data_IF_174248083646
#
_entry.id   IF_174248083646
#
_cell.length_a   1.000
_cell.length_b   1.000
_cell.length_c   1.000
_cell.angle_alpha   90.00
_cell.angle_beta   90.00
_cell.angle_gamma   90.00
#
_symmetry.space_group_name_H-M   'P 1'
#
loop_
_entity.id
_entity.type
_entity.pdbx_description
1 polymer ?
#
# COMPACT_ATOMS: atom_id res chain seq x y z
N UNK A 1 -42.82 10.23 -24.10
CA UNK A 1 -42.27 9.88 -23.14
C UNK A 1 -41.17 9.61 -22.69
N UNK A 2 -40.96 10.57 -21.45
CA UNK A 2 -39.87 11.06 -20.55
C UNK A 2 -39.30 9.77 -20.30
N UNK A 3 -38.14 10.06 -20.65
CA UNK A 3 -36.69 9.07 -19.98
C UNK A 3 -36.73 8.71 -18.79
N UNK A 4 -37.10 7.96 -17.69
CA UNK A 4 -36.91 8.23 -16.47
C UNK A 4 -35.19 8.34 -15.96
N UNK A 5 -34.69 9.47 -15.74
CA UNK A 5 -33.63 9.14 -15.19
C UNK A 5 -33.47 8.47 -13.90
N UNK A 6 -32.03 7.84 -14.20
CA UNK A 6 -31.59 6.55 -13.10
C UNK A 6 -31.34 7.26 -11.68
N UNK A 7 -32.08 7.55 -10.60
CA UNK A 7 -31.92 8.83 -9.07
C UNK A 7 -30.87 7.73 -9.25
N UNK A 8 -29.88 8.47 -7.86
CA UNK A 8 -28.86 7.80 -7.17
C UNK A 8 -29.57 7.00 -6.04
N UNK A 9 -29.38 6.01 -5.46
CA UNK A 9 -30.23 5.17 -4.03
C UNK A 9 -29.81 5.76 -3.25
N UNK A 10 -30.57 5.97 -2.48
CA UNK A 10 -31.11 6.77 -1.46
C UNK A 10 -30.16 6.45 -0.29
N UNK A 11 -29.74 4.68 -0.17
CA UNK A 11 -28.72 5.09 0.76
C UNK A 11 -26.77 5.24 0.63
N UNK A 12 -26.87 5.60 -1.02
CA UNK A 12 -25.17 6.20 -1.34
C UNK A 12 -25.64 7.62 -0.65
N UNK A 13 -26.22 8.23 -1.18
CA UNK A 13 -26.71 9.85 -0.73
C UNK A 13 -26.47 10.10 0.71
N UNK A 14 -27.10 9.48 1.60
CA UNK A 14 -26.92 9.35 3.16
C UNK A 14 -25.54 9.13 3.35
N UNK A 15 -24.77 7.99 2.85
CA UNK A 15 -23.24 7.84 3.41
C UNK A 15 -22.26 9.10 2.89
N UNK A 16 -22.63 9.37 1.99
CA UNK A 16 -21.71 11.12 1.45
C UNK A 16 -22.38 12.50 2.21
N UNK A 17 -23.30 12.55 2.76
CA UNK A 17 -24.01 13.27 3.55
C UNK A 17 -23.57 13.31 4.65
N UNK A 18 -23.85 12.06 5.79
CA UNK A 18 -23.05 11.79 6.65
C UNK A 18 -21.51 12.16 6.77
N UNK A 19 -20.52 11.77 5.68
CA UNK A 19 -19.36 12.35 5.80
C UNK A 19 -19.18 13.71 5.80
N UNK A 20 -19.57 14.26 4.78
CA UNK A 20 -19.81 15.74 4.66
C UNK A 20 -19.78 16.63 6.30
N UNK A 21 -20.90 16.12 7.14
CA UNK A 21 -21.49 16.28 8.21
C UNK A 21 -20.41 16.26 9.51
N UNK A 22 -20.15 14.96 9.42
CA UNK A 22 -18.55 14.36 10.10
C UNK A 22 -17.79 14.94 9.93
N UNK A 23 -16.63 15.14 8.45
CA UNK A 23 -16.12 16.20 8.15
C UNK A 23 -16.07 17.67 8.67
N UNK A 24 -17.22 18.04 8.90
CA UNK A 24 -17.28 18.93 9.03
C UNK A 24 -17.46 19.57 10.59
N UNK A 25 -17.96 18.66 11.54
CA UNK A 25 -17.85 19.26 12.80
C UNK A 25 -16.87 18.26 13.61
N UNK A 26 -15.85 17.22 13.06
CA UNK A 26 -14.50 16.96 13.98
C UNK A 26 -13.18 17.90 13.53
N UNK A 27 -13.47 18.58 12.05
CA UNK A 27 -12.48 20.08 12.35
C UNK A 27 -12.99 21.30 13.36
N UNK A 28 -13.90 20.98 13.40
CA UNK A 28 -14.66 22.40 14.39
C UNK A 28 -14.00 21.78 16.14
N UNK A 29 -14.02 20.53 16.30
CA UNK A 29 -13.60 20.10 17.81
C UNK A 29 -12.01 19.85 17.93
N UNK A 30 -11.35 19.90 17.09
CA UNK A 30 -9.97 19.30 17.36
C UNK A 30 -9.51 20.34 18.32
N UNK A 31 -9.40 20.13 19.63
CA UNK A 31 -8.46 20.83 20.84
C UNK A 31 -7.30 20.11 20.73
N UNK A 32 -6.42 20.88 19.83
CA UNK A 32 -5.18 20.53 20.33
C UNK A 32 -4.92 20.39 21.46
N UNK A 33 -4.49 19.02 22.08
CA UNK A 33 -3.56 18.60 23.09
C UNK A 33 -2.10 18.67 22.65
N UNK A 34 -1.53 19.44 23.64
CA UNK A 34 0.30 19.41 22.92
C UNK A 34 0.78 18.02 23.76
N UNK A 35 0.98 17.61 22.99
CA UNK A 35 2.14 16.65 23.17
C UNK A 35 3.41 16.77 23.24
N UNK A 36 3.77 17.83 24.50
CA UNK A 36 5.28 18.27 24.39
C UNK A 36 6.46 16.47 24.46
N UNK A 37 6.89 16.22 23.82
CA UNK A 37 8.75 16.03 23.57
C UNK A 37 9.30 16.33 22.35
N UNK A 38 10.34 16.70 21.89
CA UNK A 38 11.12 17.33 20.50
C UNK A 38 11.18 15.68 19.83
N UNK A 39 10.82 14.83 18.80
CA UNK A 39 11.30 13.98 18.22
C UNK A 39 10.67 14.20 16.97
N UNK A 40 11.61 15.70 16.12
CA UNK A 40 11.00 15.75 14.51
C UNK A 40 10.86 14.30 13.93
N UNK A 41 9.88 13.76 13.85
CA UNK A 41 10.08 12.84 12.83
C UNK A 41 9.52 13.23 11.57
N UNK A 42 10.44 13.19 10.51
CA UNK A 42 10.78 13.62 9.30
C UNK A 42 9.55 12.41 8.98
N UNK A 43 8.16 12.99 8.44
CA UNK A 43 7.51 12.45 8.01
C UNK A 43 7.89 11.29 6.62
N UNK A 44 8.56 9.86 6.81
CA UNK A 44 8.86 9.53 5.51
C UNK A 44 7.39 8.58 5.33
N UNK A 45 6.84 8.98 4.06
CA UNK A 45 5.62 8.01 3.33
C UNK A 45 6.09 6.69 3.28
N UNK A 46 4.92 5.78 2.93
CA UNK A 46 4.93 4.37 3.01
C UNK A 46 5.83 4.04 1.93
N UNK A 47 5.41 4.52 0.38
CA UNK A 47 6.48 4.21 -0.47
C UNK A 47 7.43 5.97 -0.34
N UNK A 48 8.60 5.26 -1.01
CA UNK A 48 9.39 6.55 -0.92
C UNK A 48 10.22 7.00 -2.38
N UNK A 49 10.15 5.76 -3.46
CA UNK A 49 10.47 5.54 -4.56
C UNK A 49 9.47 6.78 -5.79
N UNK A 50 9.99 7.28 -6.30
CA UNK A 50 9.94 8.42 -7.24
C UNK A 50 7.95 8.97 -7.61
N UNK A 51 7.64 9.11 -6.02
CA UNK A 51 6.72 9.26 -5.88
C UNK A 51 6.35 10.78 -5.61
N UNK A 52 5.36 11.59 -5.59
CA UNK A 52 4.90 12.76 -5.28
C UNK A 52 3.67 12.75 -4.07
N UNK A 53 3.81 13.73 -3.13
CA UNK A 53 2.28 13.42 -2.01
C UNK A 53 1.35 14.71 -3.03
N UNK A 54 0.43 13.70 -2.54
CA UNK A 54 -0.69 14.51 -3.09
C UNK A 54 -2.18 15.02 -2.25
N UNK A 55 -2.52 16.29 -1.67
CA UNK A 55 -3.87 15.91 -1.30
C UNK A 55 -5.20 15.54 -2.18
N UNK A 56 -6.10 15.45 -1.54
CA UNK A 56 -7.43 14.92 -2.47
C UNK A 56 -8.09 15.59 -2.79
N UNK A 57 -7.75 16.88 -2.36
CA UNK A 57 -8.72 18.17 -3.17
C UNK A 57 -8.23 18.05 -4.65
N UNK A 58 -6.98 18.39 -4.53
CA UNK A 58 -5.60 18.43 -5.11
C UNK A 58 -6.05 16.91 -6.51
N UNK A 59 -6.72 15.81 -6.22
CA UNK A 59 -7.71 15.24 -6.98
C UNK A 59 -8.36 15.17 -7.30
N UNK A 60 -9.53 15.71 -6.81
CA UNK A 60 -10.92 16.23 -7.08
C UNK A 60 -11.04 17.48 -8.20
N UNK A 61 -9.98 18.30 -7.47
CA UNK A 61 -10.46 19.62 -8.64
C UNK A 61 -9.34 19.99 -9.83
N UNK A 62 -8.07 19.49 -9.53
CA UNK A 62 -7.39 19.89 -10.46
C UNK A 62 -6.82 18.52 -11.46
N UNK A 63 -7.35 17.89 -10.87
CA UNK A 63 -7.29 16.06 -11.82
C UNK A 63 -8.42 15.36 -12.96
N UNK A 64 -8.10 15.52 -13.92
CA UNK A 64 -9.31 15.18 -15.08
C UNK A 64 -9.45 13.25 -14.45
N UNK A 65 -10.15 12.64 -15.17
CA UNK A 65 -11.04 11.80 -15.04
C UNK A 65 -10.84 11.04 -16.28
N UNK A 66 -9.70 9.77 -16.69
CA UNK A 66 -9.51 9.26 -17.96
C UNK A 66 -11.05 8.06 -18.41
N UNK A 67 -11.35 7.89 -19.62
CA UNK A 67 -12.66 7.48 -19.99
C UNK A 67 -11.65 6.22 -20.76
N UNK A 68 -12.67 4.81 -21.36
CA UNK A 68 -12.74 3.90 -21.99
C UNK A 68 -12.73 4.56 -23.13
N UNK A 69 -11.89 4.86 -23.99
CA UNK A 69 -11.81 5.44 -25.95
C UNK A 69 -12.78 5.03 -27.10
N UNK A 70 -13.45 3.72 -26.50
CA UNK A 70 -14.77 3.49 -27.37
C UNK A 70 -15.58 3.65 -27.47
N UNK A 71 -16.23 4.07 -25.89
CA UNK A 71 -17.76 4.06 -25.26
C UNK A 71 -17.38 5.20 -24.33
N UNK A 72 -16.75 5.73 -24.22
CA UNK A 72 -16.35 7.35 -23.48
C UNK A 72 -16.90 7.26 -22.10
N UNK A 73 -16.70 6.16 -21.62
CA UNK A 73 -17.60 5.73 -20.43
C UNK A 73 -15.91 6.26 -19.52
N UNK A 74 -16.69 6.67 -18.27
CA UNK A 74 -15.82 6.97 -17.10
C UNK A 74 -14.86 5.52 -16.65
N UNK A 75 -13.54 6.17 -15.89
CA UNK A 75 -12.41 4.93 -14.88
C UNK A 75 -13.14 5.70 -13.67
N UNK A 76 -13.75 4.64 -12.60
CA UNK A 76 -13.37 4.80 -11.54
C UNK A 76 -12.80 6.02 -11.58
N UNK A 77 -12.86 6.93 -10.60
CA UNK A 77 -11.57 7.77 -10.59
C UNK A 77 -10.66 7.55 -9.06
N UNK A 78 -9.72 8.33 -8.62
CA UNK A 78 -8.80 8.17 -7.65
C UNK A 78 -9.28 8.21 -6.53
N UNK A 79 -10.24 9.38 -6.45
CA UNK A 79 -11.28 10.36 -5.41
C UNK A 79 -12.12 9.15 -5.24
N UNK A 80 -12.64 8.79 -5.55
CA UNK A 80 -13.98 7.74 -5.51
C UNK A 80 -13.23 6.55 -4.97
N UNK A 81 -12.44 6.44 -5.76
CA UNK A 81 -11.33 5.04 -4.98
C UNK A 81 -11.30 5.02 -3.43
N UNK A 82 -10.33 6.16 -3.02
CA UNK A 82 -10.06 6.57 -1.64
C UNK A 82 -11.23 6.87 -0.93
N UNK A 83 -12.58 7.51 -1.23
CA UNK A 83 -13.42 7.58 -0.61
C UNK A 83 -14.35 6.72 -0.05
N UNK A 84 -14.32 5.21 -1.39
CA UNK A 84 -14.90 4.10 -0.92
C UNK A 84 -14.33 3.51 -0.07
N UNK A 85 -13.13 3.26 -0.12
CA UNK A 85 -12.44 2.57 0.51
C UNK A 85 -12.42 3.37 2.53
N UNK A 86 -12.56 4.57 2.66
CA UNK A 86 -12.73 5.34 3.57
C UNK A 86 -14.07 5.13 4.63
N UNK A 87 -14.98 5.02 3.80
CA UNK A 87 -16.62 4.66 3.51
C UNK A 87 -16.60 3.14 4.49
N UNK A 88 -15.81 2.22 3.90
CA UNK A 88 -15.82 0.66 4.07
C UNK A 88 -15.03 0.82 5.42
N UNK A 89 -14.42 1.52 5.73
CA UNK A 89 -13.85 1.54 7.31
C UNK A 89 -14.67 2.18 7.99
N UNK A 90 -15.12 3.26 7.75
CA UNK A 90 -16.17 3.77 8.52
C UNK A 90 -17.50 2.80 9.26
N UNK A 91 -17.63 2.20 8.13
CA UNK A 91 -18.95 0.83 8.42
C UNK A 91 -18.28 0.10 9.27
N UNK A 92 -16.84 -1.11 8.91
CA UNK A 92 -16.10 -1.54 10.02
C UNK A 92 -16.07 -1.34 11.50
N UNK A 93 -15.14 0.06 11.66
CA UNK A 93 -14.74 0.60 12.29
C UNK A 93 -15.78 1.98 12.86
N UNK A 94 -16.44 2.18 13.28
CA UNK A 94 -17.91 3.37 13.17
C UNK A 94 -17.49 4.01 14.97
N UNK A 95 -16.43 3.13 15.84
CA UNK A 95 -16.36 3.93 17.25
C UNK A 95 -14.94 4.27 17.01
N UNK A 96 -14.15 4.20 16.09
CA UNK A 96 -12.59 4.41 16.08
C UNK A 96 -12.10 5.37 15.45
N UNK A 97 -11.07 6.57 15.66
CA UNK A 97 -10.50 7.60 15.36
C UNK A 97 -9.81 6.61 13.71
N UNK A 98 -9.77 7.42 12.44
CA UNK A 98 -9.85 7.56 11.02
C UNK A 98 -8.54 8.41 10.52
N UNK A 99 -7.62 8.05 10.88
CA UNK A 99 -6.78 9.70 10.00
C UNK A 99 -6.81 9.57 8.84
N UNK A 100 -6.22 10.98 8.32
CA UNK A 100 -6.43 11.49 6.81
C UNK A 100 -5.96 10.65 6.08
N UNK A 101 -5.75 10.08 5.06
CA UNK A 101 -4.95 9.28 3.80
C UNK A 101 -3.86 9.91 4.28
N UNK A 102 -2.68 9.57 3.86
CA UNK A 102 -1.55 10.05 3.33
C UNK A 102 -1.62 9.26 1.38
N UNK A 103 -1.60 10.16 1.04
CA UNK A 103 -1.94 9.75 -0.70
C UNK A 103 -0.52 10.15 -1.41
N UNK A 104 0.24 9.11 -2.03
CA UNK A 104 1.14 8.97 -3.55
C UNK A 104 0.89 9.13 -4.59
N UNK A 105 1.55 9.67 -5.63
CA UNK A 105 1.25 9.97 -6.92
C UNK A 105 2.06 9.30 -7.53
N UNK A 106 2.36 8.72 -9.01
CA UNK A 106 3.56 8.95 -9.56
C UNK A 106 2.70 8.83 -11.22
N UNK A 107 3.82 9.11 -12.96
CA UNK A 107 3.52 9.46 -13.81
C UNK A 107 2.36 10.10 -14.18
N UNK A 108 2.58 11.62 -14.38
CA UNK A 108 2.18 12.43 -14.37
C UNK A 108 1.89 12.28 -16.05
N UNK A 109 0.17 12.27 -16.29
CA UNK A 109 -0.06 12.34 -18.04
C UNK A 109 -0.92 14.15 -18.00
N UNK A 110 -0.34 14.26 -18.92
CA UNK A 110 -0.25 16.22 -19.47
C UNK A 110 -1.47 15.68 -20.62
N UNK A 111 -2.52 16.35 -20.56
CA UNK A 111 -3.20 16.75 -21.65
C UNK A 111 -2.83 18.60 -22.41
N UNK A 112 -4.20 18.68 -22.92
CA UNK A 112 -4.25 19.90 -23.57
C UNK A 112 -6.02 19.47 -23.49
N UNK A 113 -6.02 21.36 -23.25
CA UNK A 113 -7.80 21.56 -22.85
C UNK A 113 -8.49 22.13 -24.11
N UNK A 114 -9.36 21.44 -24.71
CA UNK A 114 -9.96 21.95 -26.38
C UNK A 114 -9.57 22.99 -26.35
N UNK A 115 -9.39 24.18 -25.76
CA UNK A 115 -9.02 25.50 -26.75
C UNK A 115 -7.59 25.76 -27.16
N UNK A 116 -6.87 24.69 -26.18
CA UNK A 116 -5.15 24.79 -26.47
C UNK A 116 -4.88 23.32 -27.42
N UNK A 117 -5.49 23.09 -28.21
CA UNK A 117 -5.11 21.94 -28.32
C UNK A 117 -4.17 22.19 -30.01
N UNK A 118 -4.05 23.09 -30.99
CA UNK A 118 -3.64 23.85 -31.71
C UNK A 118 -2.50 24.06 -31.00
N UNK A 119 -2.34 25.26 -29.83
CA UNK A 119 -1.03 25.96 -29.24
C UNK A 119 0.02 24.65 -29.46
N UNK A 120 1.25 25.67 -29.72
CA UNK A 120 2.37 25.01 -29.80
C UNK A 120 2.99 24.64 -28.15
N UNK A 121 3.93 23.46 -28.30
CA UNK A 121 4.13 22.82 -27.09
C UNK A 121 4.95 23.78 -25.99
N UNK A 122 5.78 25.26 -26.56
CA UNK A 122 6.38 26.10 -26.20
C UNK A 122 5.38 27.14 -25.65
N UNK A 123 3.85 27.18 -25.91
CA UNK A 123 3.17 28.50 -25.50
C UNK A 123 1.90 27.86 -25.30
N UNK A 124 2.14 26.50 -24.52
CA UNK A 124 1.16 26.01 -23.33
C UNK A 124 1.21 26.85 -22.16
N UNK A 125 0.43 27.26 -21.24
CA UNK A 125 0.29 27.88 -20.05
C UNK A 125 0.26 26.85 -19.24
N UNK A 126 -0.19 26.33 -18.07
CA UNK A 126 -0.47 25.60 -16.87
C UNK A 126 -1.85 25.77 -16.93
N UNK A 127 -2.95 26.42 -17.52
CA UNK A 127 -4.13 26.57 -17.79
C UNK A 127 -4.15 25.60 -18.44
N UNK A 128 -3.68 25.62 -19.93
CA UNK A 128 -3.93 24.75 -20.74
C UNK A 128 -3.96 23.57 -20.91
N UNK A 129 -3.39 22.99 -19.90
CA UNK A 129 -2.88 21.65 -20.00
C UNK A 129 -4.32 21.15 -18.83
N UNK A 130 -4.45 19.96 -19.14
CA UNK A 130 -5.23 18.87 -17.98
C UNK A 130 -4.34 18.09 -17.53
N UNK A 131 -4.33 17.40 -16.67
CA UNK A 131 -3.63 16.48 -16.02
C UNK A 131 -4.29 15.35 -15.14
N UNK A 132 -3.00 14.08 -15.15
CA UNK A 132 -3.80 13.07 -14.13
C UNK A 132 -2.65 12.34 -13.81
N UNK A 133 -2.80 11.37 -12.44
CA UNK A 133 -1.70 10.55 -12.35
C UNK A 133 -1.97 8.99 -12.84
N UNK A 134 -0.79 8.58 -13.55
CA UNK A 134 -1.21 7.01 -14.37
C UNK A 134 -1.87 6.38 -12.79
N UNK A 135 -0.58 6.02 -11.85
CA UNK A 135 -0.79 5.84 -10.58
C UNK A 135 -0.71 6.16 -9.34
N UNK A 136 -1.38 5.77 -8.25
CA UNK A 136 -1.84 6.40 -7.11
C UNK A 136 -2.02 5.21 -5.95
N UNK A 137 -1.19 5.38 -4.77
CA UNK A 137 -1.27 4.82 -3.60
C UNK A 137 -1.99 5.66 -2.65
N UNK A 138 -3.02 4.86 -1.73
CA UNK A 138 -2.88 5.45 -0.35
C UNK A 138 -3.18 4.55 0.77
N UNK A 139 -2.54 5.31 2.28
CA UNK A 139 -2.91 4.72 3.27
C UNK A 139 -3.49 5.39 4.25
N UNK A 140 -4.22 4.68 5.04
CA UNK A 140 -4.82 5.52 6.45
C UNK A 140 -4.53 4.57 7.49
N UNK A 141 -4.13 5.50 8.48
CA UNK A 141 -4.27 4.76 9.88
C UNK A 141 -5.37 5.00 10.92
N UNK A 142 -5.83 3.87 11.77
CA UNK A 142 -6.69 3.49 12.82
C UNK A 142 -6.06 3.70 14.07
N UNK A 143 -5.35 4.55 14.41
CA UNK A 143 -3.90 4.86 15.43
C UNK A 143 -5.06 4.28 16.83
N UNK A 144 -6.37 3.82 17.00
CA UNK A 144 -6.93 3.45 18.32
C UNK A 144 -6.66 1.83 18.51
N UNK A 145 -6.24 1.30 17.12
CA UNK A 145 -6.38 -0.16 17.31
C UNK A 145 -5.37 -0.12 16.72
N UNK A 146 -3.93 -0.79 18.24
CA UNK A 146 -2.75 -0.80 18.26
C UNK A 146 -1.65 -2.02 18.63
N UNK A 147 -0.77 -2.28 18.45
CA UNK A 147 -0.27 -3.25 19.69
C UNK A 147 1.41 -2.82 19.31
N UNK A 148 2.32 -3.22 20.53
CA UNK A 148 3.60 -2.54 20.53
C UNK A 148 4.56 -4.48 20.39
N UNK A 149 5.06 -4.32 19.36
CA UNK A 149 5.88 -5.32 18.77
C UNK A 149 7.48 -4.91 19.09
N UNK A 150 8.30 -5.90 19.73
CA UNK A 150 9.16 -4.92 20.21
C UNK A 150 10.03 -3.47 20.40
N UNK A 151 8.71 -3.32 21.20
CA UNK A 151 9.16 -1.81 21.50
C UNK A 151 8.55 -1.02 19.96
N UNK A 152 8.26 -1.58 18.56
CA UNK A 152 7.84 -0.74 17.89
C UNK A 152 6.06 -0.66 18.13
N UNK A 153 5.38 0.48 18.17
CA UNK A 153 4.17 0.54 17.87
C UNK A 153 3.61 0.28 16.33
N UNK A 154 2.42 -0.75 16.43
CA UNK A 154 1.82 -0.85 14.89
C UNK A 154 0.61 -0.30 14.96
N UNK A 155 -0.02 0.39 14.16
CA UNK A 155 -1.17 1.13 14.02
C UNK A 155 -1.81 0.07 12.75
N UNK A 156 -3.00 -0.24 13.05
CA UNK A 156 -3.86 -0.82 11.98
C UNK A 156 -4.41 0.10 10.93
N UNK A 157 -3.72 -0.51 9.57
CA UNK A 157 -3.90 0.42 8.57
C UNK A 157 -4.51 0.22 7.35
N UNK A 158 -5.19 0.96 6.24
CA UNK A 158 -5.95 0.18 5.49
C UNK A 158 -4.97 1.37 4.19
N UNK A 159 -5.73 0.97 3.24
CA UNK A 159 -4.93 1.36 1.94
C UNK A 159 -5.36 0.92 0.37
N UNK A 160 -4.57 1.38 -0.66
CA UNK A 160 -4.95 0.38 -1.71
C UNK A 160 -3.92 1.56 -2.56
N UNK A 161 -4.26 0.41 -3.92
CA UNK A 161 -3.46 1.33 -5.33
C UNK A 161 -4.10 0.80 -6.18
N UNK A 162 -4.30 2.14 -6.88
CA UNK A 162 -5.01 1.92 -8.63
C UNK A 162 -3.56 2.55 -9.40
N UNK A 163 -4.15 1.72 -10.56
CA UNK A 163 -2.83 1.82 -11.39
C UNK A 163 -3.59 1.68 -13.15
N UNK A 164 -3.56 3.24 -13.78
CA UNK A 164 -4.42 3.08 -15.12
C UNK A 164 -4.05 2.66 -16.12
N UNK A 165 -2.61 2.02 -16.00
CA UNK A 165 -1.40 1.20 -16.84
C UNK A 165 -2.01 -0.18 -16.64
N UNK A 166 -2.69 -0.60 -16.11
CA UNK A 166 -2.95 -1.83 -15.94
C UNK A 166 -4.35 -2.17 -16.52
N UNK A 167 -4.97 -0.94 -17.35
CA UNK A 167 -6.11 -0.78 -17.74
C UNK A 167 -5.99 -0.73 -19.19
N UNK A 168 -6.72 -1.46 -20.25
CA UNK A 168 -7.08 -0.90 -21.19
C UNK A 168 -7.93 0.23 -21.84
N UNK A 169 -7.34 1.64 -21.35
CA UNK A 169 -7.94 2.81 -22.01
C UNK A 169 -8.68 3.08 -23.13
N UNK A 170 -7.96 2.10 -24.37
CA UNK A 170 -8.08 2.11 -25.11
C UNK A 170 -9.72 1.09 -25.81
N UNK A 171 -10.26 0.03 -25.34
CA UNK A 171 -11.07 -0.29 -24.68
C UNK A 171 -12.70 0.36 -25.18
N UNK A 172 -13.46 -0.26 -25.06
CA UNK A 172 -14.80 -0.30 -24.34
C UNK A 172 -14.70 -0.35 -22.77
N UNK A 173 -15.69 0.06 -21.88
CA UNK A 173 -15.21 0.05 -20.52
C UNK A 173 -15.01 -1.72 -20.29
N UNK A 174 -14.27 -2.25 -19.24
CA UNK A 174 -14.33 -3.47 -18.89
C UNK A 174 -14.00 -3.53 -17.25
N UNK A 175 -13.92 -4.49 -16.60
CA UNK A 175 -13.61 -4.40 -15.06
C UNK A 175 -12.15 -4.02 -14.72
N UNK A 176 -12.30 -3.03 -14.20
CA UNK A 176 -11.34 -1.94 -13.63
C UNK A 176 -10.70 -2.83 -11.90
N UNK A 177 -9.24 -2.42 -12.46
CA UNK A 177 -8.44 -3.14 -11.27
C UNK A 177 -7.62 -3.02 -10.18
N UNK A 178 -8.06 -2.91 -8.95
CA UNK A 178 -7.79 -2.16 -7.73
C UNK A 178 -6.64 -3.36 -6.66
N UNK A 179 -5.58 -2.60 -6.36
CA UNK A 179 -5.45 -3.71 -4.35
C UNK A 179 -6.04 -2.91 -3.64
N UNK A 180 -6.33 -3.40 -3.04
CA UNK A 180 -6.85 -2.90 -1.57
C UNK A 180 -6.08 -3.84 -0.47
N UNK A 181 -5.53 -3.35 0.57
CA UNK A 181 -5.30 -4.29 2.05
C UNK A 181 -5.63 -3.65 3.31
N UNK A 182 -5.84 -4.50 3.97
CA UNK A 182 -5.83 -4.45 5.80
C UNK A 182 -4.57 -5.00 6.53
N UNK A 183 -4.26 -4.04 7.46
CA UNK A 183 -2.72 -4.56 7.76
C UNK A 183 -2.19 -3.75 8.88
N UNK A 184 -1.19 -3.76 9.29
CA UNK A 184 0.04 -3.29 10.55
C UNK A 184 0.52 -1.85 9.86
N UNK A 185 0.98 -0.77 9.86
CA UNK A 185 1.93 -0.15 9.89
C UNK A 185 3.25 0.27 11.04
N UNK A 186 4.53 0.07 10.62
CA UNK A 186 5.44 0.12 11.75
C UNK A 186 5.64 1.60 11.59
N UNK A 187 5.29 2.48 12.90
CA UNK A 187 5.61 3.45 13.01
C UNK A 187 7.00 3.83 13.19
N UNK A 188 7.93 3.29 13.58
CA UNK A 188 9.24 3.62 13.79
C UNK A 188 9.92 3.52 12.28
N UNK A 189 9.83 3.24 11.35
CA UNK A 189 9.59 3.13 9.99
C UNK A 189 9.16 3.35 8.83
N UNK A 190 7.54 3.28 9.45
CA UNK A 190 6.40 3.64 8.19
C UNK A 190 6.69 2.33 7.23
N UNK A 191 7.03 1.40 7.43
CA UNK A 191 6.53 0.00 6.84
C UNK A 191 5.79 -0.89 7.31
N UNK A 192 5.44 -1.46 5.96
CA UNK A 192 3.65 -1.60 5.84
C UNK A 192 3.56 -3.31 6.07
N UNK A 193 3.29 -3.56 6.85
CA UNK A 193 3.04 -5.04 7.65
C UNK A 193 1.72 -6.03 7.04
N UNK A 194 1.78 -6.52 5.77
CA UNK A 194 0.23 -6.97 4.96
C UNK A 194 0.52 -8.16 4.94
N UNK A 195 -0.26 -9.33 5.66
CA UNK A 195 -0.84 -10.25 5.93
C UNK A 195 -1.44 -10.46 4.22
N UNK A 196 -1.63 -11.81 3.95
CA UNK A 196 -2.14 -12.84 2.30
C UNK A 196 -3.79 -12.53 2.98
N UNK A 197 -4.48 -12.77 4.10
CA UNK A 197 -5.74 -12.83 4.49
C UNK A 197 -6.10 -11.11 4.36
N UNK A 198 -5.18 -10.47 4.61
CA UNK A 198 -5.09 -9.00 4.73
C UNK A 198 -4.91 -8.24 3.13
N UNK A 199 -4.25 -8.72 1.98
CA UNK A 199 -4.35 -7.94 0.42
C UNK A 199 -5.39 -8.95 -0.32
N UNK A 200 -6.24 -7.58 -1.13
CA UNK A 200 -6.74 -8.41 -2.34
C UNK A 200 -6.06 -7.62 -3.21
N UNK A 201 -5.13 -8.76 -3.98
CA UNK A 201 -4.14 -7.67 -4.94
C UNK A 201 -4.72 -7.84 -6.45
N UNK A 202 -5.57 -8.52 -6.61
CA UNK A 202 -6.40 -8.34 -7.77
C UNK A 202 -7.90 -8.05 -7.51
N UNK A 203 -8.22 -7.01 -7.02
CA UNK A 203 -9.74 -6.97 -6.95
C UNK A 203 -10.72 -6.15 -8.54
N UNK A 204 -11.34 -6.83 -8.69
CA UNK A 204 -11.93 -6.61 -10.07
C UNK A 204 -13.17 -5.96 -10.70
N UNK A 205 -13.47 -4.96 -10.68
CA UNK A 205 -15.21 -4.32 -10.11
C UNK A 205 -15.69 -3.50 -11.65
N UNK A 206 -16.84 -3.46 -11.53
CA UNK A 206 -17.25 -2.70 -13.03
C UNK A 206 -18.27 -1.21 -11.95
N UNK A 207 -17.89 -0.97 -10.73
CA UNK A 207 -18.87 -0.18 -9.86
C UNK A 207 -18.10 0.30 -8.79
N UNK A 208 -18.54 1.21 -8.03
CA UNK A 208 -18.29 1.66 -6.70
C UNK A 208 -18.63 0.94 -6.13
N UNK A 209 -20.00 1.06 -6.40
CA UNK A 209 -20.48 -0.06 -5.30
C UNK A 209 -20.00 -1.46 -4.96
N UNK A 210 -19.50 -2.27 -5.93
CA UNK A 210 -18.74 -3.33 -6.21
C UNK A 210 -17.46 -3.22 -5.08
N UNK A 211 -16.69 -2.07 -5.38
CA UNK A 211 -15.41 -1.63 -4.79
C UNK A 211 -15.22 -1.87 -3.15
N UNK A 212 -16.90 -0.77 -3.02
CA UNK A 212 -17.57 -1.22 -1.53
C UNK A 212 -17.76 -2.46 -0.58
N UNK A 213 -18.72 -3.13 -1.59
CA UNK A 213 -18.75 -4.57 -1.18
C UNK A 213 -17.63 -5.39 -0.97
N UNK A 214 -16.59 -5.29 -1.72
CA UNK A 214 -15.10 -6.49 -1.74
C UNK A 214 -14.36 -5.46 -1.13
N UNK A 215 -14.19 -4.52 -0.32
CA UNK A 215 -13.80 -3.82 0.34
C UNK A 215 -14.18 -3.86 2.06
N UNK A 216 -15.39 -4.27 1.73
CA UNK A 216 -15.77 -4.59 3.49
C UNK A 216 -16.12 -6.02 3.73
N UNK A 217 -15.74 -6.70 2.52
CA UNK A 217 -15.61 -8.33 2.55
C UNK A 217 -14.02 -8.70 3.03
N UNK A 218 -13.31 -8.00 2.19
CA UNK A 218 -11.67 -8.30 2.87
C UNK A 218 -11.63 -7.69 4.63
N UNK A 219 -12.26 -6.35 5.12
CA UNK A 219 -12.20 -6.02 5.89
C UNK A 219 -12.87 -6.98 7.58
N UNK A 220 -14.06 -7.43 6.84
CA UNK A 220 -14.49 -8.71 7.80
C UNK A 220 -14.10 -9.86 7.91
N UNK A 221 -13.12 -10.16 6.76
CA UNK A 221 -12.32 -11.46 6.68
C UNK A 221 -11.13 -11.38 6.89
N UNK A 222 -10.29 -10.38 7.45
CA UNK A 222 -9.07 -10.26 8.12
C UNK A 222 -9.44 -10.36 9.45
N UNK A 223 -7.66 -11.51 9.69
CA UNK A 223 -8.10 -11.43 11.69
C UNK A 223 -6.50 -11.01 11.69
N UNK A 224 -6.94 -9.76 12.75
CA UNK A 224 -6.05 -8.75 13.16
C UNK A 224 -5.00 -9.69 14.02
N UNK A 225 -5.60 -10.03 15.08
CA UNK A 225 -5.20 -10.68 16.00
C UNK A 225 -3.80 -12.52 15.70
N UNK A 226 -4.26 -12.95 14.66
CA UNK A 226 -3.90 -13.97 13.64
C UNK A 226 -2.50 -13.23 13.62
N UNK A 227 -2.47 -11.94 12.94
CA UNK A 227 -1.69 -11.24 12.04
C UNK A 227 -0.29 -10.95 12.98
N UNK A 228 -0.93 -10.00 14.31
CA UNK A 228 -0.24 -9.46 15.24
C UNK A 228 0.47 -10.61 16.14
N UNK A 229 0.11 -11.82 16.49
CA UNK A 229 0.63 -13.03 16.53
C UNK A 229 1.78 -13.68 16.12
N UNK A 230 1.58 -13.58 14.44
CA UNK A 230 2.94 -13.82 13.48
C UNK A 230 3.48 -13.27 13.86
N UNK A 231 3.86 -11.73 13.93
CA UNK A 231 4.89 -10.96 13.57
C UNK A 231 5.43 -10.78 15.16
N UNK A 232 4.72 -10.84 16.08
CA UNK A 232 5.41 -11.37 17.66
C UNK A 232 6.26 -12.13 17.45
N UNK A 233 6.09 -13.53 16.97
CA UNK A 233 6.70 -14.90 16.96
C UNK A 233 8.16 -14.92 16.09
N UNK A 234 7.61 -13.81 15.15
CA UNK A 234 9.26 -14.02 14.32
C UNK A 234 10.50 -13.08 15.43
N UNK A 235 10.15 -12.71 16.73
CA UNK A 235 11.29 -12.35 17.38
C UNK A 235 12.02 -13.29 18.33
N UNK A 236 11.17 -14.73 18.31
CA UNK A 236 11.53 -15.80 19.06
C UNK A 236 12.92 -16.61 18.20
N UNK A 237 12.88 -15.77 17.11
CA UNK A 237 13.39 -16.86 15.83
C UNK A 237 14.79 -15.71 15.68
N UNK A 238 15.69 -17.19 15.21
CA UNK A 238 16.90 -15.56 14.77
C UNK A 238 18.11 -16.89 13.87
N UNK A 239 18.06 -15.70 12.93
CA UNK A 239 19.34 -16.57 11.72
C UNK A 239 20.43 -15.72 12.07
N UNK A 240 21.85 -17.24 12.45
CA UNK A 240 23.23 -17.08 12.35
C UNK A 240 23.59 -15.73 10.99
N UNK A 241 24.98 -15.26 11.40
CA UNK A 241 24.75 -14.61 10.59
C UNK A 241 25.48 -15.32 9.11
N UNK A 242 26.15 -16.71 9.31
CA UNK A 242 26.22 -17.42 7.79
C UNK A 242 24.87 -17.52 7.29
N UNK A 243 23.66 -17.75 8.19
CA UNK A 243 22.46 -18.24 7.31
C UNK A 243 21.77 -16.62 6.51
N UNK A 244 22.12 -16.07 7.40
CA UNK A 244 21.84 -14.49 6.89
C UNK A 244 22.88 -14.08 5.58
N UNK A 245 23.94 -14.41 5.53
CA UNK A 245 24.61 -14.23 4.04
C UNK A 245 24.05 -15.34 3.32
N UNK A 246 24.01 -16.53 3.74
CA UNK A 246 23.10 -17.31 2.52
C UNK A 246 21.93 -16.81 2.14
N UNK A 247 20.90 -16.44 2.62
CA UNK A 247 19.96 -15.78 2.42
C UNK A 247 20.07 -14.43 1.25
N UNK A 248 20.66 -13.45 1.72
CA UNK A 248 21.49 -12.39 0.61
C UNK A 248 22.34 -13.36 -0.59
N UNK A 249 22.95 -14.25 -0.60
CA UNK A 249 23.75 -14.98 -1.48
C UNK A 249 22.21 -15.42 -2.71
N UNK A 250 21.82 -16.19 -1.79
CA UNK A 250 20.55 -17.42 -2.60
C UNK A 250 19.31 -16.74 -3.34
N UNK A 251 19.20 -15.20 -2.50
CA UNK A 251 18.10 -14.54 -3.39
C UNK A 251 18.85 -13.59 -4.71
N UNK A 252 20.06 -13.80 -4.59
CA UNK A 252 20.58 -12.93 -5.55
C UNK A 252 20.71 -13.99 -6.71
N UNK A 253 21.10 -15.38 -6.27
CA UNK A 253 21.39 -16.03 -7.45
C UNK A 253 19.39 -16.81 -8.12
N UNK A 254 18.52 -16.54 -7.00
CA UNK A 254 17.24 -16.78 -7.33
C UNK A 254 17.08 -15.98 -8.86
N UNK A 255 17.50 -15.03 -8.84
CA UNK A 255 16.98 -14.05 -10.26
C UNK A 255 17.81 -14.86 -11.63
N UNK A 256 18.27 -15.67 -11.58
CA UNK A 256 19.33 -16.56 -12.48
C UNK A 256 18.99 -17.69 -12.53
N UNK A 257 18.12 -18.61 -11.60
CA UNK A 257 18.19 -19.34 -11.47
C UNK A 257 17.82 -20.08 -13.12
N UNK A 258 17.24 -21.05 -13.61
CA UNK A 258 16.39 -22.07 -14.95
C UNK A 258 15.09 -21.37 -14.41
N UNK A 259 13.98 -21.98 -14.95
CA UNK A 259 12.84 -21.09 -14.99
C UNK A 259 11.72 -22.57 -14.33
N UNK A 260 12.36 -23.81 -14.63
CA UNK A 260 12.03 -25.28 -14.11
C UNK A 260 12.57 -25.05 -12.47
N UNK A 261 13.69 -24.89 -12.61
CA UNK A 261 14.41 -25.15 -10.79
C UNK A 261 13.52 -23.38 -9.96
N UNK A 262 13.71 -22.49 -10.44
CA UNK A 262 12.51 -21.41 -9.95
C UNK A 262 10.80 -21.35 -9.92
N UNK A 263 10.55 -21.99 -10.54
CA UNK A 263 8.86 -22.80 -10.20
C UNK A 263 9.12 -23.71 -8.84
N UNK A 264 9.78 -24.48 -8.42
CA UNK A 264 10.13 -25.30 -7.47
C UNK A 264 10.71 -24.72 -6.22
N UNK A 265 10.71 -23.26 -5.95
CA UNK A 265 11.03 -22.17 -5.25
C UNK A 265 9.90 -21.44 -4.64
N UNK A 266 9.65 -21.27 -3.53
CA UNK A 266 8.93 -19.78 -3.24
C UNK A 266 9.41 -18.45 -3.78
N UNK A 267 8.22 -17.74 -4.21
CA UNK A 267 8.22 -16.44 -5.01
C UNK A 267 9.23 -15.58 -4.23
N UNK A 268 10.23 -15.10 -4.84
CA UNK A 268 11.32 -13.75 -4.45
C UNK A 268 11.40 -12.44 -5.44
N UNK A 269 10.48 -11.54 -4.92
CA UNK A 269 9.80 -10.71 -5.60
C UNK A 269 10.73 -9.56 -5.54
N UNK A 270 11.94 -9.61 -4.89
CA UNK A 270 13.01 -8.63 -4.45
C UNK A 270 13.51 -8.84 -5.65
N UNK A 271 14.70 -7.42 -6.29
CA UNK A 271 15.31 -6.90 -7.47
C UNK A 271 16.47 -6.95 -6.51
N UNK A 272 17.44 -7.43 -7.13
CA UNK A 272 19.03 -7.12 -6.84
C UNK A 272 19.73 -5.48 -5.83
N UNK A 273 18.32 -4.40 -6.50
CA UNK A 273 18.93 -3.21 -6.00
C UNK A 273 18.37 -3.21 -4.20
N UNK A 274 16.90 -4.25 -4.27
CA UNK A 274 16.56 -4.42 -2.64
C UNK A 274 17.21 -5.00 -1.69
N UNK A 275 18.06 -6.00 -2.53
CA UNK A 275 18.63 -6.65 -2.18
C UNK A 275 20.17 -6.38 -1.34
N UNK A 276 20.59 -5.33 -2.18
CA UNK A 276 21.24 -4.27 -1.67
C UNK A 276 21.13 -3.15 -1.11
N UNK A 277 20.23 -3.06 -0.92
CA UNK A 277 19.44 -2.14 0.11
C UNK A 277 19.68 -3.11 1.24
N UNK A 278 18.88 -4.14 1.64
CA UNK A 278 18.95 -5.06 2.98
C UNK A 278 20.64 -5.30 3.59
N UNK A 279 21.21 -5.17 2.06
CA UNK A 279 23.03 -6.03 2.61
C UNK A 279 23.17 -4.50 3.67
N UNK A 280 23.13 -3.47 3.18
CA UNK A 280 23.49 -1.97 3.84
C UNK A 280 23.00 -2.14 4.88
N UNK A 281 21.76 -1.78 4.59
CA UNK A 281 20.98 -1.76 6.22
C UNK A 281 20.93 -3.13 6.90
N UNK A 282 21.70 -4.39 6.99
CA UNK A 282 22.17 -5.17 7.99
C UNK A 282 23.43 -5.01 8.79
N UNK A 283 24.49 -3.95 8.37
CA UNK A 283 25.15 -3.23 8.83
C UNK A 283 24.88 -1.60 9.62
N UNK A 284 24.30 -1.02 8.93
CA UNK A 284 24.13 0.47 9.46
C UNK A 284 22.28 1.02 9.73
N UNK A 285 21.45 0.01 9.47
CA UNK A 285 20.21 0.18 9.76
C UNK A 285 20.09 1.17 11.15
N UNK A 286 19.37 2.12 11.59
CA UNK A 286 19.49 2.96 13.14
C UNK A 286 18.78 2.19 13.87
N UNK A 287 17.64 0.85 13.36
CA UNK A 287 17.00 0.37 14.54
C UNK A 287 16.93 -1.20 14.26
N UNK A 288 17.07 -1.60 13.18
CA UNK A 288 17.15 -2.62 12.61
C UNK A 288 18.03 -3.72 12.22
N UNK A 289 20.02 -2.88 12.20
CA UNK A 289 20.68 -3.63 12.32
C UNK A 289 20.85 -4.72 12.75
N UNK A 290 21.99 -5.29 12.63
CA UNK A 290 22.42 -6.45 13.09
C UNK A 290 23.11 -5.94 14.89
N UNK A 291 22.85 -6.57 16.03
CA UNK A 291 23.50 -6.17 17.06
C UNK A 291 25.06 -6.34 17.12
N UNK A 292 25.63 -5.57 17.58
CA UNK A 292 27.28 -4.84 17.72
C UNK A 292 27.69 -6.41 18.31
N UNK A 293 28.87 -7.63 18.38
CA UNK A 293 29.17 -8.62 18.92
C UNK A 293 28.26 -9.73 18.87
N UNK A 294 26.75 -9.50 18.20
CA UNK A 294 25.97 -10.53 17.99
C UNK A 294 26.43 -11.88 17.07
N UNK A 295 26.34 -12.72 16.75
CA UNK A 295 26.29 -13.84 15.30
C UNK A 295 24.98 -14.05 15.03
N UNK A 296 24.13 -13.49 15.99
CA UNK A 296 22.56 -13.49 15.11
C UNK A 296 21.61 -12.48 15.06
N UNK A 297 20.82 -12.53 13.88
CA UNK A 297 19.79 -11.29 13.59
C UNK A 297 18.44 -12.42 13.97
N UNK A 298 17.42 -11.36 14.77
CA UNK A 298 16.51 -11.89 14.99
C UNK A 298 15.15 -11.71 13.71
N UNK A 299 13.98 -12.55 13.57
CA UNK A 299 13.61 -12.57 12.49
C UNK A 299 12.48 -10.92 12.25
N UNK A 300 12.22 -10.69 13.26
CA UNK A 300 11.74 -9.38 13.40
C UNK A 300 12.67 -8.66 12.77
N UNK A 301 13.85 -8.18 12.91
CA UNK A 301 14.38 -7.32 12.28
C UNK A 301 14.53 -7.68 10.93
N UNK A 302 14.67 -8.87 11.14
CA UNK A 302 15.18 -9.30 9.07
C UNK A 302 13.73 -9.02 8.58
N UNK A 303 13.07 -8.85 8.90
CA UNK A 303 11.42 -8.64 8.18
C UNK A 303 11.60 -7.06 8.38
N UNK A 304 11.96 -6.11 8.89
CA UNK A 304 11.89 -4.83 8.66
C UNK A 304 12.84 -4.62 7.71
N UNK A 305 13.90 -5.43 7.58
CA UNK A 305 15.19 -4.88 6.49
C UNK A 305 14.36 -4.84 5.16
N UNK A 306 13.89 -6.39 4.95
CA UNK A 306 12.99 -6.30 3.83
C UNK A 306 11.95 -5.38 3.59
N UNK A 307 10.76 -4.98 4.29
CA UNK A 307 10.25 -3.95 4.06
C UNK A 307 10.25 -2.36 4.19
N UNK A 308 11.40 -1.76 4.36
CA UNK A 308 12.20 -1.21 5.00
C UNK A 308 12.88 -0.86 3.32
N UNK A 309 13.57 -1.99 2.57
CA UNK A 309 13.87 -1.92 1.25
C UNK A 309 12.81 -1.66 0.05
N UNK A 310 11.68 -2.31 0.46
CA UNK A 310 10.58 -1.95 -0.34
C UNK A 310 10.08 -1.12 -0.42
N UNK A 311 9.91 0.22 0.36
CA UNK A 311 10.18 1.43 0.26
C UNK A 311 10.73 2.06 -1.10
N UNK A 312 11.84 1.64 -1.44
CA UNK A 312 11.96 2.03 -2.88
C UNK A 312 11.34 1.34 -4.22
N UNK A 313 10.39 0.46 -3.80
CA UNK A 313 9.58 -0.01 -5.08
C UNK A 313 8.48 0.72 -5.28
N UNK A 314 8.25 0.76 -7.07
CA UNK A 314 7.66 1.23 -7.73
C UNK A 314 5.77 0.91 -7.29
N UNK A 315 4.93 1.79 -7.43
CA UNK A 315 3.31 1.74 -6.73
C UNK A 315 2.92 0.62 -6.46
N UNK A 316 2.96 0.04 -8.12
CA UNK A 316 1.87 -0.84 -8.87
C UNK A 316 2.71 -2.25 -8.07
N UNK A 317 3.82 -2.94 -7.69
CA UNK A 317 4.32 -3.70 -7.08
C UNK A 317 4.66 -3.58 -5.82
N UNK A 318 4.61 -2.63 -5.11
CA UNK A 318 4.59 -2.47 -3.72
C UNK A 318 4.09 -3.12 -2.52
N UNK A 319 2.88 -3.59 -2.79
CA UNK A 319 1.53 -4.27 -2.00
C UNK A 319 2.23 -5.90 -1.91
N UNK A 320 2.13 -6.13 -3.15
CA UNK A 320 2.87 -7.45 -3.76
C UNK A 320 4.00 -8.03 -2.72
N UNK A 321 5.09 -7.04 -3.08
CA UNK A 321 6.52 -7.51 -2.13
C UNK A 321 6.39 -7.04 -0.65
N UNK A 322 5.82 -6.10 -0.47
CA UNK A 322 5.00 -6.41 1.39
C UNK A 322 4.39 -7.92 1.35
N UNK A 323 3.69 -8.22 0.49
CA UNK A 323 3.17 -9.79 1.16
C UNK A 323 4.32 -11.01 0.96
N UNK A 324 4.99 -10.75 0.21
CA UNK A 324 6.04 -11.77 -0.09
C UNK A 324 7.00 -11.45 0.66
N UNK A 325 7.56 -10.42 1.76
CA UNK A 325 8.46 -10.32 2.64
C UNK A 325 7.60 -10.94 3.37
N UNK A 326 6.29 -10.88 4.13
CA UNK A 326 6.02 -11.43 4.76
C UNK A 326 5.87 -13.24 4.82
N UNK A 327 5.67 -13.59 3.63
CA UNK A 327 5.76 -14.98 3.35
C UNK A 327 6.99 -15.33 3.50
N UNK A 328 7.83 -14.54 3.00
CA UNK A 328 9.43 -15.18 3.21
C UNK A 328 10.29 -15.20 4.74
N UNK A 329 9.80 -14.18 5.21
CA UNK A 329 10.43 -14.43 6.77
C UNK A 329 9.59 -15.57 7.56
N UNK A 330 8.61 -15.51 7.46
CA UNK A 330 7.10 -16.66 7.69
C UNK A 330 8.24 -17.52 8.04
N UNK A 331 8.54 -18.30 5.88
CA UNK A 331 8.28 -19.76 5.44
C UNK A 331 9.81 -19.59 6.20
N UNK A 332 11.11 -18.50 6.09
CA UNK A 332 12.42 -18.72 6.19
C UNK A 332 12.21 -19.48 8.13
N UNK A 333 11.61 -18.37 9.04
CA UNK A 333 11.02 -19.08 10.29
C UNK A 333 10.26 -20.72 10.20
N UNK A 334 9.45 -20.98 9.71
CA UNK A 334 9.34 -22.42 9.59
C UNK A 334 10.56 -23.60 9.25
N UNK A 335 10.88 -22.91 8.35
CA UNK A 335 12.44 -23.30 7.99
C UNK A 335 13.11 -24.02 8.83
N UNK A 336 13.34 -22.52 9.69
CA UNK A 336 14.36 -23.40 11.16
C UNK A 336 13.92 -23.90 12.22
N UNK A 337 12.33 -24.38 12.14
CA UNK A 337 12.15 -25.47 12.87
C UNK A 337 11.81 -26.56 12.36
N UNK A 338 12.13 -26.90 11.06
CA UNK A 338 12.19 -28.31 10.25
C UNK A 338 11.20 -28.23 8.95
N UNK A 339 10.66 -27.31 8.80
CA UNK A 339 10.39 -27.44 7.44
C UNK A 339 10.70 -27.13 6.08
N UNK A 340 10.40 -27.62 5.25
CA UNK A 340 11.33 -27.71 3.97
C UNK A 340 11.21 -26.27 2.86
N UNK A 341 9.93 -26.04 2.99
CA UNK A 341 9.73 -25.50 1.64
C UNK A 341 10.71 -24.27 1.18
N UNK A 342 11.36 -23.47 2.69
CA UNK A 342 11.97 -22.17 2.20
C UNK A 342 13.70 -22.66 2.85
N UNK A 343 13.92 -23.79 2.77
CA UNK A 343 15.48 -24.09 3.39
C UNK A 343 16.53 -23.91 1.96
N UNK A 344 15.98 -23.98 1.02
CA UNK A 344 17.07 -23.43 0.27
C UNK A 344 17.44 -21.95 0.24
N UNK A 345 16.81 -21.13 0.70
CA UNK A 345 17.41 -19.82 1.38
C UNK A 345 18.16 -19.46 2.15
N UNK A 346 18.39 -20.78 3.28
CA UNK A 346 19.08 -21.06 4.29
C UNK A 346 20.68 -21.74 4.40
N UNK A 347 20.17 -22.71 3.81
CA UNK A 347 21.19 -23.59 3.48
C UNK A 347 22.41 -23.48 2.76
#
# INVERSE_FOLDING_TARGET
MYSTALQPNADFSAGLTVWNDIAREQVAESRVIPLSTNTTYHSRHFIEANTKPVDIEHLREDCIVPVFSKDNELTISHQAFIETILGAAYRIFPNEAIDTPDIVASHIIKGRIPEAIHKPASQLLDSDKTIYYERMAFCFEIPTIYEDIAGNRLNLSIGGVRAYNHENLYSRKTMERFKIFIGFKNLVCCNLCVSTDGLLSDMRVMSVQQLFEGALQLFQQYDAQKHLTAMSQLQGLSLSEHQFAQLIGKTRLYQYLPATEKKLLPAMEFTDSHINAIARAYYADENFSRTEGADEIDLWRVYNLFTGANKSSYIDTFLDRSLNATELVSGIGQALQGESNYRWFIE
#
